data_IF_998191737571
#
_entry.id   IF_998191737571
#
_cell.length_a   1.000
_cell.length_b   1.000
_cell.length_c   1.000
_cell.angle_alpha   90.00
_cell.angle_beta   90.00
_cell.angle_gamma   90.00
#
_symmetry.space_group_name_H-M   'P 1'
#
loop_
_entity.id
_entity.type
_entity.pdbx_description
1 polymer ?
#
# COMPACT_ATOMS: atom_id res chain seq x y z
N UNK A 1 40.58 12.29 -34.13
CA UNK A 1 41.27 11.23 -33.91
C UNK A 1 40.56 11.09 -32.53
N UNK A 2 39.14 10.49 -31.96
CA UNK A 2 38.82 10.62 -30.52
C UNK A 2 38.69 9.08 -30.29
N UNK A 3 39.28 9.02 -28.83
CA UNK A 3 39.93 7.33 -28.34
C UNK A 3 38.25 6.77 -27.87
N UNK A 4 38.30 5.91 -28.57
CA UNK A 4 37.50 5.25 -27.92
C UNK A 4 37.48 4.17 -26.38
N UNK A 5 36.87 5.50 -25.95
CA UNK A 5 36.79 4.96 -23.99
C UNK A 5 35.78 3.45 -24.33
N UNK A 6 36.12 2.32 -23.50
CA UNK A 6 35.59 1.33 -23.49
C UNK A 6 35.18 1.32 -22.11
N UNK A 7 33.58 1.44 -21.73
CA UNK A 7 33.02 0.97 -21.18
C UNK A 7 33.25 -0.54 -20.03
N UNK A 8 34.25 -1.37 -20.77
CA UNK A 8 34.27 -2.75 -19.97
C UNK A 8 35.92 -2.58 -19.32
N UNK A 9 36.48 -1.34 -19.49
CA UNK A 9 37.70 -1.27 -18.57
C UNK A 9 37.48 -0.96 -16.97
N UNK A 10 35.89 0.19 -16.83
CA UNK A 10 35.60 0.51 -15.37
C UNK A 10 35.01 -0.47 -14.69
N UNK A 11 34.19 -0.83 -15.33
CA UNK A 11 33.31 -2.00 -14.87
C UNK A 11 34.19 -3.31 -13.82
N UNK A 12 35.54 -2.93 -14.61
CA UNK A 12 36.60 -4.76 -14.10
C UNK A 12 36.87 -4.08 -13.20
N UNK A 13 37.18 -2.66 -12.63
CA UNK A 13 37.81 -1.64 -11.61
C UNK A 13 36.78 -1.80 -10.14
N UNK A 14 35.57 -2.02 -10.30
CA UNK A 14 34.56 -2.22 -9.51
C UNK A 14 34.20 -3.54 -8.98
N UNK A 15 34.34 -4.30 -10.04
CA UNK A 15 34.25 -5.73 -9.33
C UNK A 15 34.93 -5.99 -8.09
N UNK A 16 34.32 -6.39 -7.06
CA UNK A 16 34.33 -6.70 -5.84
C UNK A 16 34.76 -8.19 -6.16
N UNK A 17 35.87 -9.39 -6.35
CA UNK A 17 36.00 -10.61 -6.80
C UNK A 17 34.90 -11.08 -5.90
N UNK A 18 33.63 -11.68 -6.81
CA UNK A 18 32.80 -13.16 -6.38
C UNK A 18 33.71 -14.28 -5.55
N UNK A 19 34.78 -14.25 -5.24
CA UNK A 19 35.31 -15.34 -4.31
C UNK A 19 35.10 -14.93 -2.72
N UNK A 20 35.29 -13.63 -2.68
CA UNK A 20 35.26 -13.09 -1.73
C UNK A 20 33.68 -12.45 -0.95
N UNK A 21 32.74 -12.72 -1.98
CA UNK A 21 31.03 -12.68 -1.70
C UNK A 21 30.84 -13.91 -1.46
N UNK A 22 30.89 -15.08 -1.86
CA UNK A 22 30.91 -16.73 -1.58
C UNK A 22 31.25 -17.19 -0.34
N UNK A 23 32.87 -16.29 0.15
CA UNK A 23 33.32 -16.59 1.59
C UNK A 23 32.03 -16.54 2.66
N UNK A 24 31.37 -14.95 2.23
CA UNK A 24 30.19 -14.81 3.45
C UNK A 24 28.95 -15.67 3.03
N UNK A 25 28.74 -16.09 2.17
CA UNK A 25 27.32 -16.34 1.91
C UNK A 25 27.48 -18.03 2.57
N UNK A 26 28.35 -18.65 2.36
CA UNK A 26 28.58 -20.19 2.41
C UNK A 26 28.51 -20.41 4.26
N UNK A 27 28.75 -19.27 4.84
CA UNK A 27 28.07 -19.52 6.29
C UNK A 27 26.58 -19.44 6.95
N UNK A 28 26.20 -20.60 5.99
CA UNK A 28 24.82 -20.77 6.77
C UNK A 28 24.81 -21.91 7.79
N UNK A 29 24.25 -21.54 8.74
CA UNK A 29 23.07 -22.03 9.74
C UNK A 29 23.94 -24.13 10.23
N UNK A 30 25.08 -24.01 10.79
CA UNK A 30 24.92 -25.06 11.33
C UNK A 30 24.38 -25.05 12.45
N UNK A 31 23.04 -25.87 12.54
CA UNK A 31 22.38 -26.16 13.91
C UNK A 31 22.97 -25.65 15.14
N UNK A 32 22.84 -24.80 15.88
CA UNK A 32 23.46 -24.95 17.00
C UNK A 32 21.88 -25.07 17.72
N UNK A 33 20.78 -26.25 17.80
CA UNK A 33 20.01 -26.70 18.54
C UNK A 33 21.20 -27.50 19.33
N UNK A 34 21.36 -27.84 20.57
CA UNK A 34 21.91 -28.03 21.51
C UNK A 34 20.84 -30.28 21.25
N UNK A 35 21.40 -31.08 20.88
CA UNK A 35 20.99 -32.38 21.26
C UNK A 35 21.04 -32.97 22.14
N UNK A 36 19.19 -32.64 22.59
CA UNK A 36 19.31 -33.42 23.68
C UNK A 36 20.05 -34.71 23.77
N UNK A 37 20.98 -34.73 25.02
CA UNK A 37 21.59 -36.29 25.11
C UNK A 37 23.04 -36.36 25.19
N UNK A 38 23.46 -35.19 26.24
CA UNK A 38 24.56 -35.01 27.01
C UNK A 38 24.36 -34.91 28.23
N UNK A 39 24.98 -35.52 29.76
CA UNK A 39 24.68 -35.07 30.99
C UNK A 39 25.21 -33.60 31.21
N UNK A 40 24.80 -33.66 32.66
CA UNK A 40 24.63 -31.88 32.87
C UNK A 40 26.10 -31.89 32.66
N UNK A 41 26.62 -30.88 32.17
CA UNK A 41 27.79 -29.91 31.82
C UNK A 41 27.71 -28.98 32.70
N UNK A 42 28.06 -28.61 33.96
CA UNK A 42 27.90 -27.23 34.45
C UNK A 42 28.41 -26.20 33.66
N UNK A 43 28.27 -25.82 32.56
CA UNK A 43 29.00 -24.87 32.04
C UNK A 43 29.41 -23.38 32.98
N UNK A 44 30.88 -22.77 32.78
CA UNK A 44 30.65 -21.82 33.95
C UNK A 44 30.26 -20.35 33.23
N UNK A 45 29.71 -20.09 34.60
CA UNK A 45 28.50 -18.79 33.67
C UNK A 45 29.78 -18.24 33.09
N UNK A 46 30.86 -18.14 33.00
CA UNK A 46 31.95 -17.13 32.21
C UNK A 46 32.21 -17.36 30.60
N UNK A 47 31.80 -18.92 30.81
CA UNK A 47 31.55 -19.49 29.21
C UNK A 47 30.62 -19.56 28.58
N UNK A 48 29.18 -19.05 29.16
CA UNK A 48 27.69 -18.37 28.72
C UNK A 48 27.79 -16.24 28.40
N UNK A 49 28.88 -16.45 28.93
CA UNK A 49 28.83 -14.80 29.24
C UNK A 49 29.83 -14.71 27.60
N UNK A 50 30.62 -15.29 27.39
CA UNK A 50 31.80 -15.08 25.86
C UNK A 50 30.67 -15.63 24.95
N UNK A 51 29.90 -16.81 25.21
CA UNK A 51 29.51 -17.40 23.59
C UNK A 51 27.89 -16.11 23.77
N UNK A 52 27.82 -15.50 24.59
CA UNK A 52 26.21 -14.29 24.13
C UNK A 52 27.16 -13.52 23.63
N UNK A 53 28.46 -12.91 24.02
CA UNK A 53 29.18 -12.01 23.39
C UNK A 53 29.51 -12.04 22.17
N UNK A 54 30.17 -13.45 21.84
CA UNK A 54 30.74 -13.16 20.51
C UNK A 54 29.39 -13.49 19.25
N UNK A 55 27.95 -14.31 20.02
CA UNK A 55 26.80 -14.27 19.17
C UNK A 55 26.21 -12.35 19.18
N UNK A 56 26.41 -12.07 19.96
CA UNK A 56 26.30 -10.29 19.73
C UNK A 56 26.94 -9.95 18.50
N UNK A 57 28.38 -9.80 19.09
CA UNK A 57 29.38 -9.46 17.85
C UNK A 57 28.65 -9.77 16.44
N UNK A 58 28.78 -11.03 16.44
CA UNK A 58 27.93 -11.55 14.94
C UNK A 58 26.90 -11.29 14.25
N UNK A 59 25.39 -10.69 15.16
CA UNK A 59 25.16 -9.84 14.60
C UNK A 59 25.01 -8.32 14.13
N UNK A 60 26.01 -7.90 14.84
CA UNK A 60 25.99 -6.64 14.90
C UNK A 60 27.18 -6.82 13.63
N UNK A 61 28.04 -7.17 13.16
CA UNK A 61 28.75 -7.32 12.10
C UNK A 61 28.07 -7.66 10.92
N UNK A 62 27.34 -8.78 11.06
CA UNK A 62 26.19 -9.05 9.54
C UNK A 62 25.23 -7.70 9.96
N UNK A 63 24.95 -6.89 10.51
CA UNK A 63 23.88 -5.19 10.34
C UNK A 63 25.11 -4.77 9.24
N UNK A 64 26.01 -5.07 9.97
CA UNK A 64 26.60 -3.70 9.41
C UNK A 64 27.51 -3.76 7.97
N UNK A 65 27.74 -5.16 7.83
CA UNK A 65 27.66 -5.54 6.28
C UNK A 65 26.51 -5.27 5.32
N UNK A 66 25.11 -5.68 6.06
CA UNK A 66 23.63 -5.59 5.35
C UNK A 66 23.76 -3.88 4.80
N UNK A 67 23.46 -2.95 5.99
CA UNK A 67 23.67 -1.54 5.51
C UNK A 67 24.71 -1.02 4.57
N UNK A 68 26.29 -1.70 4.82
CA UNK A 68 27.12 -1.26 3.14
C UNK A 68 26.66 -1.47 1.91
N UNK A 69 26.01 -2.73 2.12
CA UNK A 69 25.35 -3.29 0.60
C UNK A 69 23.79 -2.83 0.22
N UNK A 70 22.87 -2.21 1.03
CA UNK A 70 22.16 -1.20 1.09
C UNK A 70 22.54 -0.11 0.35
N UNK A 71 23.75 0.07 0.98
CA UNK A 71 23.99 1.68 0.71
C UNK A 71 25.17 1.74 -0.98
N UNK A 72 25.74 0.76 -1.06
CA UNK A 72 26.00 0.49 -2.19
C UNK A 72 25.25 0.05 -3.47
N UNK A 73 24.33 -0.54 -3.25
CA UNK A 73 22.82 -0.98 -4.09
C UNK A 73 22.46 0.70 -4.72
N UNK A 74 22.21 1.16 -3.50
CA UNK A 74 21.69 2.77 -3.69
C UNK A 74 22.61 3.66 -4.80
N UNK A 75 24.14 3.73 -4.27
CA UNK A 75 24.44 4.73 -5.04
C UNK A 75 24.59 4.08 -6.97
N UNK A 76 24.94 2.74 -7.08
CA UNK A 76 24.72 1.54 -7.98
C UNK A 76 23.55 2.33 -8.56
N UNK A 77 22.20 2.15 -8.07
CA UNK A 77 21.42 2.82 -8.73
C UNK A 77 20.88 4.24 -9.49
N UNK A 78 21.98 5.20 -8.21
CA UNK A 78 22.11 6.50 -8.41
C UNK A 78 22.67 6.67 -9.99
N UNK A 79 23.69 6.08 -9.73
CA UNK A 79 24.62 6.22 -10.90
C UNK A 79 23.89 5.98 -12.20
N UNK A 80 23.04 4.64 -12.45
CA UNK A 80 22.57 4.15 -13.50
C UNK A 80 21.37 4.76 -13.79
N UNK A 81 20.53 5.37 -12.94
CA UNK A 81 19.28 6.77 -13.44
C UNK A 81 20.01 7.94 -13.64
N UNK A 82 21.13 8.53 -12.90
CA UNK A 82 21.92 9.76 -13.45
C UNK A 82 22.43 9.45 -15.02
N UNK A 83 23.43 7.93 -15.35
CA UNK A 83 23.53 7.46 -16.40
C UNK A 83 22.48 7.96 -17.86
N UNK A 84 21.56 6.97 -17.94
CA UNK A 84 20.23 7.36 -18.33
C UNK A 84 19.30 8.30 -18.55
N UNK A 85 19.28 8.86 -17.65
CA UNK A 85 18.69 9.92 -17.79
C UNK A 85 19.31 11.13 -18.84
N UNK A 86 20.49 11.41 -18.03
CA UNK A 86 21.30 12.87 -18.87
C UNK A 86 21.79 12.44 -20.83
N UNK A 87 21.01 10.80 -20.78
CA UNK A 87 21.35 10.36 -22.42
C UNK A 87 20.45 10.81 -23.08
N UNK A 88 19.19 10.98 -22.73
CA UNK A 88 17.72 11.00 -23.31
C UNK A 88 17.10 12.73 -23.42
N UNK A 89 17.50 13.34 -22.84
CA UNK A 89 16.65 14.11 -22.60
C UNK A 89 17.22 15.88 -23.65
N UNK A 90 18.57 15.58 -24.18
CA UNK A 90 19.65 16.55 -25.56
C UNK A 90 19.11 16.31 -26.36
N UNK A 91 18.33 14.83 -26.71
CA UNK A 91 18.35 14.45 -28.62
C UNK A 91 16.35 14.96 -28.87
N UNK A 92 16.54 15.63 -29.75
CA UNK A 92 14.57 15.29 -29.98
C UNK A 92 14.56 13.88 -29.99
N UNK A 93 13.32 13.85 -29.36
CA UNK A 93 12.70 12.58 -29.27
C UNK A 93 11.87 12.53 -30.75
N UNK A 94 12.21 10.65 -31.39
CA UNK A 94 11.98 10.49 -32.86
C UNK A 94 9.96 10.97 -32.68
N UNK A 95 9.29 11.32 -33.57
CA UNK A 95 8.36 11.75 -33.99
C UNK A 95 7.95 10.58 -34.66
N UNK A 96 7.07 8.79 -33.89
CA UNK A 96 7.04 7.89 -34.17
C UNK A 96 5.26 8.07 -33.91
N UNK A 97 4.78 7.82 -35.33
CA UNK A 97 3.34 7.80 -35.69
C UNK A 97 2.60 6.34 -34.65
N UNK A 98 2.17 6.92 -33.92
CA UNK A 98 1.49 5.70 -33.42
C UNK A 98 0.16 5.43 -33.53
N UNK A 99 -0.64 6.60 -34.63
CA UNK A 99 -2.00 6.46 -34.65
C UNK A 99 -2.42 5.22 -35.30
N UNK A 100 -1.86 4.15 -35.64
CA UNK A 100 -2.53 2.94 -36.15
C UNK A 100 -2.35 1.84 -35.07
N UNK A 101 -1.99 2.37 -33.94
CA UNK A 101 -1.01 1.24 -32.97
C UNK A 101 -2.53 0.75 -32.29
N UNK A 102 -2.62 -0.51 -31.82
CA UNK A 102 -3.42 -1.12 -31.08
C UNK A 102 -3.03 -0.75 -29.47
N UNK A 103 -4.03 -0.62 -28.39
CA UNK A 103 -3.70 -0.57 -26.95
C UNK A 103 -2.95 -1.51 -26.31
N UNK A 104 -2.69 -2.75 -26.99
CA UNK A 104 -1.62 -3.95 -26.57
C UNK A 104 -0.46 -3.41 -27.40
N UNK A 105 -0.26 -2.81 -28.45
CA UNK A 105 0.87 -2.78 -29.01
C UNK A 105 1.75 -1.16 -28.33
N UNK A 106 0.41 -0.50 -27.97
CA UNK A 106 1.32 0.75 -27.22
C UNK A 106 1.77 0.05 -25.91
N UNK A 107 0.92 -0.85 -25.39
CA UNK A 107 1.52 -1.88 -23.82
C UNK A 107 3.00 -1.99 -23.91
N UNK A 108 3.22 -3.06 -25.17
CA UNK A 108 4.27 -3.64 -25.53
C UNK A 108 5.66 -2.17 -25.45
N UNK A 109 5.19 -1.19 -26.12
CA UNK A 109 6.30 -0.47 -25.93
C UNK A 109 6.04 0.70 -24.85
N UNK A 110 5.19 0.29 -23.81
CA UNK A 110 4.91 1.12 -22.73
C UNK A 110 6.42 1.19 -21.71
N UNK A 111 6.94 1.82 -21.44
CA UNK A 111 8.21 2.80 -21.09
C UNK A 111 9.49 2.66 -21.75
N UNK A 112 9.48 2.03 -23.11
CA UNK A 112 10.39 2.20 -23.64
C UNK A 112 10.72 3.53 -24.47
N UNK A 113 12.21 4.31 -24.57
CA UNK A 113 12.72 5.62 -24.56
C UNK A 113 12.65 5.64 -26.01
N UNK A 114 13.05 4.64 -26.81
CA UNK A 114 12.84 5.21 -27.77
C UNK A 114 11.42 5.21 -29.25
N UNK A 115 10.19 4.91 -28.20
CA UNK A 115 9.33 4.88 -28.84
C UNK A 115 8.00 5.64 -28.26
N UNK A 116 8.04 6.15 -26.91
CA UNK A 116 7.45 6.80 -26.14
C UNK A 116 7.68 8.27 -26.52
N UNK A 117 6.94 9.30 -26.34
CA UNK A 117 7.02 10.83 -26.55
C UNK A 117 6.71 11.63 -25.75
N UNK A 118 6.61 11.23 -24.43
CA UNK A 118 6.62 12.18 -23.34
C UNK A 118 7.64 11.04 -21.47
N UNK A 119 7.79 12.10 -20.60
CA UNK A 119 7.78 11.27 -19.97
C UNK A 119 7.34 12.28 -18.66
N UNK A 120 6.86 10.86 -17.53
CA UNK A 120 6.18 11.36 -16.80
C UNK A 120 6.75 11.43 -15.36
N UNK A 121 6.87 12.41 -14.26
CA UNK A 121 8.09 12.55 -13.32
C UNK A 121 7.26 12.39 -11.98
N UNK A 122 7.11 11.57 -11.03
CA UNK A 122 6.15 11.49 -10.38
C UNK A 122 7.63 11.73 -8.65
N UNK A 123 7.87 12.09 -8.34
CA UNK A 123 8.91 12.35 -7.21
C UNK A 123 10.83 11.59 -7.80
N UNK A 124 11.16 10.87 -7.55
CA UNK A 124 12.36 10.06 -7.74
C UNK A 124 11.94 9.14 -8.73
N UNK A 125 10.88 9.47 -9.28
CA UNK A 125 10.50 7.85 -10.46
C UNK A 125 10.36 8.83 -11.64
N UNK A 126 10.08 7.95 -13.00
CA UNK A 126 10.35 8.32 -14.10
C UNK A 126 9.56 7.46 -15.11
N UNK A 127 8.20 7.85 -15.89
CA UNK A 127 7.33 6.64 -16.77
C UNK A 127 7.70 7.15 -18.39
N UNK A 128 7.84 6.61 -18.88
CA UNK A 128 8.02 7.14 -20.52
C UNK A 128 7.00 6.05 -20.93
N UNK A 129 5.86 6.87 -21.50
CA UNK A 129 4.65 7.14 -22.03
C UNK A 129 4.24 7.46 -23.52
N UNK A 130 3.34 7.27 -24.14
CA UNK A 130 2.69 7.74 -25.10
C UNK A 130 1.37 8.62 -24.87
N UNK A 131 1.05 10.08 -25.39
CA UNK A 131 0.18 11.59 -24.54
C UNK A 131 -1.13 11.16 -25.18
N UNK A 132 -0.75 10.18 -26.67
CA UNK A 132 -2.28 10.04 -27.04
C UNK A 132 -3.22 8.96 -26.92
N UNK A 133 -2.46 7.76 -25.87
CA UNK A 133 -2.96 7.06 -25.51
C UNK A 133 -3.01 7.40 -24.31
N UNK A 134 -2.67 8.10 -23.33
CA UNK A 134 -3.14 8.69 -22.07
C UNK A 134 -4.27 9.77 -22.37
N UNK A 135 -4.14 10.55 -23.36
CA UNK A 135 -5.34 11.56 -23.41
C UNK A 135 -6.62 10.68 -24.28
N UNK A 136 -6.88 9.60 -24.83
CA UNK A 136 -8.05 9.09 -25.47
C UNK A 136 -8.44 7.98 -24.25
N UNK A 137 -8.00 8.07 -22.76
CA UNK A 137 -8.60 7.33 -22.04
C UNK A 137 -8.79 7.76 -20.63
N UNK A 138 -7.96 9.46 -20.40
CA UNK A 138 -8.05 10.12 -19.58
C UNK A 138 -8.72 11.50 -19.50
N UNK A 139 -9.61 12.51 -18.75
CA UNK A 139 -9.77 13.75 -19.22
C UNK A 139 -9.26 14.30 -18.24
N UNK A 140 -7.98 14.02 -17.42
CA UNK A 140 -6.95 14.69 -17.10
C UNK A 140 -5.76 14.92 -18.00
N UNK A 141 -5.18 13.85 -18.29
CA UNK A 141 -4.30 13.56 -19.48
C UNK A 141 -4.83 14.53 -20.83
N UNK A 142 -5.93 14.50 -21.44
CA UNK A 142 -6.71 15.05 -22.62
C UNK A 142 -6.43 16.34 -22.29
N UNK A 143 -6.67 17.23 -20.84
CA UNK A 143 -6.52 18.15 -20.82
C UNK A 143 -5.30 18.62 -20.03
N UNK A 144 -4.13 17.73 -19.95
CA UNK A 144 -2.90 18.25 -19.56
C UNK A 144 -1.94 18.37 -20.77
N UNK A 145 -2.17 17.62 -22.03
CA UNK A 145 -1.42 17.22 -23.54
C UNK A 145 -2.08 17.99 -24.24
N UNK A 146 -3.71 18.64 -24.13
CA UNK A 146 -4.47 19.29 -25.26
C UNK A 146 -4.73 20.40 -24.94
N UNK A 147 -4.56 20.45 -23.94
CA UNK A 147 -5.41 22.01 -23.35
C UNK A 147 -4.47 22.55 -23.34
N UNK A 148 -4.65 24.32 -23.17
CA UNK A 148 -3.81 25.12 -22.65
C UNK A 148 -2.51 24.96 -21.83
N UNK A 149 -2.31 24.05 -20.49
CA UNK A 149 -1.06 23.66 -20.19
C UNK A 149 -0.06 24.22 -21.20
N UNK A 150 1.17 24.07 -20.26
CA UNK A 150 2.73 24.76 -21.23
C UNK A 150 3.13 23.50 -20.83
N UNK A 151 3.27 22.61 -20.25
CA UNK A 151 3.76 21.20 -19.35
C UNK A 151 3.08 20.53 -20.13
N UNK A 152 2.10 20.30 -21.07
CA UNK A 152 1.72 19.47 -22.48
C UNK A 152 2.44 19.12 -23.24
N UNK A 153 3.47 20.57 -23.46
CA UNK A 153 4.06 20.42 -24.58
C UNK A 153 5.67 20.01 -24.66
N UNK A 154 5.79 19.83 -23.23
CA UNK A 154 7.29 19.52 -22.63
C UNK A 154 7.79 17.97 -22.59
N UNK A 155 8.60 17.75 -23.30
CA UNK A 155 8.61 16.01 -23.18
C UNK A 155 9.34 15.36 -21.38
N UNK A 156 9.30 16.13 -20.94
CA UNK A 156 8.93 16.08 -19.34
C UNK A 156 7.95 16.92 -18.61
N UNK A 157 7.05 15.55 -18.22
CA UNK A 157 5.90 16.27 -17.62
C UNK A 157 5.83 15.77 -15.62
N UNK A 158 5.92 16.99 -14.43
CA UNK A 158 5.81 16.80 -13.74
C UNK A 158 4.69 16.67 -12.92
N UNK A 159 4.12 15.57 -12.29
CA UNK A 159 3.00 15.29 -11.82
C UNK A 159 3.09 15.89 -9.86
N UNK A 160 3.61 16.83 -9.94
CA UNK A 160 3.63 17.43 -8.93
C UNK A 160 2.24 17.60 -8.05
N UNK A 161 2.36 16.75 -7.20
CA UNK A 161 1.01 17.02 -6.27
C UNK A 161 -0.22 15.55 -6.39
N UNK A 162 0.62 14.45 -6.76
CA UNK A 162 0.12 13.00 -6.99
C UNK A 162 -0.02 12.84 -5.89
N UNK A 163 -1.04 12.30 -5.15
CA UNK A 163 -1.10 11.51 -3.27
C UNK A 163 -0.16 10.61 -3.34
N UNK A 164 0.15 9.68 -4.14
CA UNK A 164 1.14 8.67 -3.65
C UNK A 164 2.22 7.89 -4.53
N UNK A 165 3.07 9.43 -4.84
CA UNK A 165 4.02 8.90 -6.16
C UNK A 165 4.54 8.26 -5.61
N UNK A 166 4.41 7.11 -4.26
CA UNK A 166 5.55 6.09 -3.61
C UNK A 166 4.26 5.38 -3.40
N UNK A 167 4.78 3.71 -3.70
CA UNK A 167 5.43 3.30 -4.76
C UNK A 167 5.11 3.34 -6.03
N UNK A 168 6.52 3.64 -6.87
CA UNK A 168 5.99 3.59 -8.50
C UNK A 168 4.72 2.71 -9.12
N UNK A 169 5.34 1.74 -8.24
CA UNK A 169 3.87 0.28 -8.63
C UNK A 169 2.83 0.90 -9.02
N UNK A 170 2.42 1.59 -8.05
CA UNK A 170 1.24 2.11 -7.29
C UNK A 170 1.00 2.75 -9.04
N UNK A 171 1.60 4.10 -9.10
CA UNK A 171 1.42 4.60 -10.58
C UNK A 171 1.26 3.97 -11.73
N UNK A 172 2.30 3.25 -12.36
CA UNK A 172 2.88 2.46 -13.10
C UNK A 172 1.51 1.34 -13.67
N UNK A 173 0.44 1.03 -12.00
CA UNK A 173 -0.72 0.37 -12.56
C UNK A 173 -1.46 1.03 -13.01
N UNK A 174 -1.62 2.26 -12.58
CA UNK A 174 -2.95 3.42 -13.25
C UNK A 174 -2.46 3.52 -14.47
N UNK A 175 -1.31 3.72 -15.13
CA UNK A 175 -0.74 4.08 -16.45
C UNK A 175 -1.13 2.47 -17.10
N UNK A 176 -0.79 1.42 -16.92
CA UNK A 176 -1.23 0.38 -18.03
C UNK A 176 -2.25 -0.20 -17.93
N UNK A 177 -3.46 0.67 -16.77
CA UNK A 177 -5.06 0.46 -16.80
C UNK A 177 -5.30 1.46 -18.10
N UNK A 178 -5.02 2.97 -18.40
CA UNK A 178 -5.48 3.65 -18.92
C UNK A 178 -4.62 3.19 -20.70
N UNK A 179 -4.08 2.37 -20.75
CA UNK A 179 -3.55 1.76 -21.71
C UNK A 179 -4.63 0.83 -22.44
N UNK A 180 -4.96 -0.34 -21.81
CA UNK A 180 -5.28 -1.58 -21.94
C UNK A 180 -6.80 -1.10 -21.42
N UNK A 181 -7.39 -0.66 -20.34
CA UNK A 181 -9.29 -0.80 -20.09
C UNK A 181 -9.06 -1.81 -19.12
N UNK A 182 -8.01 -2.63 -18.84
CA UNK A 182 -8.66 -3.99 -18.30
C UNK A 182 -8.03 -3.69 -16.69
N UNK A 183 -9.29 -4.22 -16.16
CA UNK A 183 -8.54 -4.32 -14.60
C UNK A 183 -7.79 -5.07 -14.06
N UNK A 184 -6.99 -5.25 -13.46
CA UNK A 184 -5.78 -6.11 -13.34
C UNK A 184 -6.68 -7.40 -12.57
N UNK A 185 -6.02 -8.59 -13.65
CA UNK A 185 -6.43 -10.10 -13.28
C UNK A 185 -5.10 -9.94 -11.67
N UNK A 186 -4.31 -9.79 -11.69
CA UNK A 186 -3.18 -9.68 -10.57
C UNK A 186 -3.83 -9.50 -9.31
N UNK A 187 -3.07 -10.21 -8.60
CA UNK A 187 -3.23 -10.44 -6.77
C UNK A 187 -2.56 -8.76 -6.41
N UNK A 188 -3.26 -7.93 -6.43
CA UNK A 188 -3.12 -6.69 -5.67
C UNK A 188 -2.50 -6.95 -3.88
N UNK A 189 -1.82 -5.97 -3.75
CA UNK A 189 -1.45 -6.39 -1.89
C UNK A 189 -2.41 -5.27 -1.28
N UNK A 190 -3.01 -5.05 -0.27
CA UNK A 190 -3.86 -4.75 0.09
C UNK A 190 -3.56 -2.96 0.35
N UNK A 191 -2.34 -2.62 0.33
CA UNK A 191 -1.44 -1.75 0.11
C UNK A 191 -1.54 -0.77 -0.93
N UNK A 192 -1.13 -1.95 -1.92
CA UNK A 192 -1.05 -1.08 -2.61
C UNK A 192 -2.30 -1.33 -3.50
N UNK A 193 -3.27 -1.59 -3.23
CA UNK A 193 -4.34 -1.32 -4.14
C UNK A 193 -5.25 -0.25 -3.80
N UNK A 194 -5.01 0.39 -2.31
CA UNK A 194 -4.92 1.96 -2.10
C UNK A 194 -4.83 3.10 -2.83
N UNK A 195 -3.37 2.64 -2.74
CA UNK A 195 -2.81 3.80 -3.23
C UNK A 195 -2.97 4.22 -5.22
N UNK A 196 -3.28 2.86 -5.45
CA UNK A 196 -3.74 2.67 -6.83
C UNK A 196 -5.08 3.39 -7.25
N UNK A 197 -5.93 2.92 -6.36
CA UNK A 197 -7.32 4.20 -6.47
C UNK A 197 -7.16 5.25 -6.12
N UNK A 198 -6.33 5.72 -5.13
CA UNK A 198 -6.29 7.16 -4.76
C UNK A 198 -5.67 8.25 -5.84
N UNK A 199 -4.85 7.45 -6.82
CA UNK A 199 -3.67 8.01 -7.90
C UNK A 199 -4.81 7.50 -8.94
N UNK A 200 -5.58 6.79 -8.98
CA UNK A 200 -6.34 6.25 -10.32
C UNK A 200 -7.73 7.38 -10.23
N UNK A 201 -8.29 7.40 -8.73
CA UNK A 201 -9.11 9.00 -9.08
C UNK A 201 -8.04 9.82 -9.18
N UNK A 202 -7.22 10.09 -9.04
CA UNK A 202 -6.27 11.88 -8.89
C UNK A 202 -6.57 11.84 -9.92
N UNK A 203 -5.91 10.55 -11.23
CA UNK A 203 -5.84 10.69 -13.04
C UNK A 203 -7.40 10.30 -13.69
N UNK A 204 -7.73 10.56 -13.41
CA UNK A 204 -9.52 10.21 -13.82
C UNK A 204 -9.82 9.12 -14.48
N UNK A 205 -8.82 7.69 -13.97
CA UNK A 205 -9.05 6.42 -13.99
C UNK A 205 -10.14 5.75 -13.30
N UNK A 206 -11.65 6.72 -13.65
CA UNK A 206 -12.62 6.60 -12.79
C UNK A 206 -13.23 4.79 -12.77
N UNK A 207 -12.86 3.57 -13.32
CA UNK A 207 -13.63 2.41 -13.88
C UNK A 207 -12.24 1.76 -13.30
N UNK A 208 -10.83 2.13 -13.18
CA UNK A 208 -10.35 1.20 -12.20
C UNK A 208 -10.23 1.44 -10.58
N UNK A 209 -10.42 2.96 -9.98
CA UNK A 209 -10.66 3.07 -8.99
C UNK A 209 -11.85 2.52 -8.31
N UNK A 210 -13.63 2.89 -8.60
CA UNK A 210 -14.01 1.95 -8.90
C UNK A 210 -13.72 0.53 -8.25
N UNK A 211 -13.07 -0.90 -9.23
CA UNK A 211 -12.77 -1.37 -9.41
C UNK A 211 -11.82 -1.53 -7.97
N UNK A 212 -10.80 -0.57 -7.51
CA UNK A 212 -10.38 -1.12 -6.17
C UNK A 212 -11.11 -0.78 -5.23
N UNK A 213 -11.73 -0.38 -5.17
CA UNK A 213 -12.77 0.26 -3.86
C UNK A 213 -13.63 -1.10 -3.87
N UNK A 214 -13.99 -1.62 -5.15
CA UNK A 214 -15.14 -3.33 -4.97
C UNK A 214 -14.26 -4.09 -4.19
N UNK A 215 -12.63 -4.21 -4.76
CA UNK A 215 -11.46 -4.89 -3.82
C UNK A 215 -11.48 -5.13 -2.54
N UNK A 216 -11.43 -4.15 -2.24
CA UNK A 216 -11.29 -3.56 -1.11
C UNK A 216 -12.34 -3.71 0.32
N UNK A 217 -13.58 -3.67 -0.37
CA UNK A 217 -14.72 -3.75 0.36
C UNK A 217 -15.13 -5.18 0.15
N UNK A 218 -14.76 -6.31 -0.71
CA UNK A 218 -14.69 -7.27 -0.72
C UNK A 218 -13.89 -7.97 0.32
N UNK A 219 -12.52 -7.93 0.41
CA UNK A 219 -11.44 -8.41 1.15
C UNK A 219 -11.99 -7.56 2.45
N UNK A 220 -12.11 -6.90 2.85
CA UNK A 220 -12.88 -6.48 4.69
C UNK A 220 -14.19 -7.66 4.83
N UNK A 221 -15.16 -7.44 4.08
CA UNK A 221 -16.31 -8.34 3.89
C UNK A 221 -15.81 -9.79 4.35
N UNK A 222 -15.14 -10.57 3.81
CA UNK A 222 -14.16 -11.52 4.27
C UNK A 222 -13.48 -11.77 5.74
N UNK A 223 -12.57 -10.67 5.77
CA UNK A 223 -11.70 -10.47 6.97
C UNK A 223 -13.27 -10.63 8.22
N UNK A 224 -14.33 -9.98 8.12
CA UNK A 224 -15.40 -9.48 8.81
C UNK A 224 -16.20 -10.84 8.73
N UNK A 225 -16.70 -11.84 8.01
CA UNK A 225 -17.11 -13.09 7.67
C UNK A 225 -16.08 -14.46 8.89
N UNK A 226 -14.98 -14.24 8.68
CA UNK A 226 -13.83 -15.15 9.24
C UNK A 226 -13.31 -15.14 10.55
N UNK A 227 -13.76 -13.74 10.98
CA UNK A 227 -13.09 -13.38 12.40
C UNK A 227 -14.12 -13.59 13.01
N UNK A 228 -14.14 -14.77 14.22
CA UNK A 228 -14.81 -14.84 15.15
C UNK A 228 -14.17 -13.61 16.43
N UNK A 229 -13.45 -12.86 15.91
CA UNK A 229 -12.32 -11.90 16.74
C UNK A 229 -12.34 -10.72 16.52
N UNK A 230 -13.60 -9.78 15.82
CA UNK A 230 -14.00 -8.86 15.43
C UNK A 230 -13.61 -7.58 16.11
N UNK A 231 -13.16 -8.00 17.61
CA UNK A 231 -12.51 -7.04 18.82
C UNK A 231 -11.19 -6.87 18.33
N UNK A 232 -10.34 -7.16 17.27
CA UNK A 232 -9.33 -7.02 17.46
C UNK A 232 -8.56 -6.29 16.31
N UNK A 233 -9.19 -6.18 14.81
CA UNK A 233 -9.30 -5.38 13.80
C UNK A 233 -8.82 -4.13 14.57
N UNK A 234 -7.83 -3.56 14.32
CA UNK A 234 -7.32 -1.86 14.89
C UNK A 234 -7.99 -0.81 13.95
N UNK A 235 -9.16 -0.26 14.60
CA UNK A 235 -9.95 0.80 13.90
C UNK A 235 -9.34 2.42 13.10
N UNK A 236 -8.03 1.94 13.69
CA UNK A 236 -7.31 2.83 12.89
C UNK A 236 -7.04 2.76 11.34
N UNK A 237 -6.69 1.49 10.69
CA UNK A 237 -6.47 1.24 9.68
C UNK A 237 -7.73 1.67 8.42
N UNK A 238 -8.80 0.91 9.21
CA UNK A 238 -10.21 1.34 8.69
C UNK A 238 -10.23 2.76 8.37
N UNK A 239 -10.01 3.88 9.72
CA UNK A 239 -10.26 4.88 9.63
C UNK A 239 -9.24 5.72 8.23
N UNK A 240 -8.27 5.21 8.64
CA UNK A 240 -7.24 5.94 7.53
C UNK A 240 -7.39 5.61 6.17
N UNK A 241 -8.11 4.62 6.17
CA UNK A 241 -7.88 4.03 4.49
C UNK A 241 -9.72 4.58 3.91
N UNK A 242 -10.08 4.68 4.80
CA UNK A 242 -11.75 5.53 5.06
C UNK A 242 -11.40 7.00 4.94
N UNK A 243 -10.47 7.77 5.50
CA UNK A 243 -10.46 9.10 5.20
C UNK A 243 -9.17 9.36 4.04
N UNK A 244 -8.80 8.10 3.55
CA UNK A 244 -8.11 8.95 2.32
C UNK A 244 -9.10 8.54 0.91
N UNK A 245 -10.16 8.08 1.20
CA UNK A 245 -10.78 7.27 0.14
C UNK A 245 -12.42 8.18 0.39
N UNK A 246 -12.81 8.64 1.33
CA UNK A 246 -13.70 9.27 1.42
C UNK A 246 -13.57 10.91 1.15
N UNK A 247 -13.34 11.18 0.31
CA UNK A 247 -14.33 12.77 -0.29
C UNK A 247 -15.66 12.45 -0.16
N UNK A 248 -16.28 13.37 -0.12
CA UNK A 248 -17.57 13.48 0.43
C UNK A 248 -18.28 13.23 -0.59
N UNK A 249 -18.26 12.87 -2.08
CA UNK A 249 -18.85 12.32 -2.96
C UNK A 249 -18.90 10.59 -3.23
N UNK A 250 -17.44 10.37 -2.92
CA UNK A 250 -16.91 8.94 -2.63
C UNK A 250 -17.94 8.13 -1.33
N UNK A 251 -18.30 9.30 -0.34
CA UNK A 251 -18.51 7.90 0.73
C UNK A 251 -19.73 8.11 0.56
N UNK A 252 -20.90 8.41 -0.53
CA UNK A 252 -22.33 7.78 -1.05
C UNK A 252 -22.57 6.08 -1.39
N UNK A 253 -20.84 6.28 -1.98
CA UNK A 253 -21.06 5.04 -3.31
C UNK A 253 -20.37 4.40 -2.30
N UNK A 254 -19.25 4.56 -1.46
CA UNK A 254 -18.68 3.63 -1.06
C UNK A 254 -19.79 3.16 0.33
N UNK A 255 -20.97 3.70 0.81
CA UNK A 255 -21.90 3.66 1.82
C UNK A 255 -23.07 2.58 0.70
N UNK A 256 -23.61 2.78 -0.19
CA UNK A 256 -24.12 1.87 -1.17
C UNK A 256 -23.61 0.65 -1.16
N UNK A 257 -22.44 0.38 -1.96
CA UNK A 257 -21.36 -0.98 -1.48
C UNK A 257 -21.50 -1.10 -0.17
N UNK A 258 -20.84 -1.13 1.02
CA UNK A 258 -21.01 -1.29 2.66
C UNK A 258 -22.53 -1.86 2.76
N UNK A 259 -23.39 -1.10 2.43
CA UNK A 259 -25.21 -1.55 2.43
C UNK A 259 -25.80 -2.71 1.38
N UNK A 260 -24.79 -2.83 0.69
CA UNK A 260 -24.86 -4.27 0.20
C UNK A 260 -24.23 -5.29 0.59
N UNK A 261 -23.45 -5.07 1.14
CA UNK A 261 -23.00 -6.18 2.16
C UNK A 261 -23.26 -5.98 3.73
N UNK A 262 -23.64 -5.56 3.71
CA UNK A 262 -24.40 -4.83 5.38
C UNK A 262 -25.31 -6.35 5.70
N UNK A 263 -26.28 -7.08 4.86
CA UNK A 263 -26.96 -8.17 4.87
C UNK A 263 -26.16 -9.03 5.96
N UNK A 264 -24.76 -9.08 5.48
CA UNK A 264 -24.02 -9.66 6.24
C UNK A 264 -22.64 -9.38 7.49
N UNK A 265 -23.03 -7.93 7.32
CA UNK A 265 -21.94 -7.76 8.42
C UNK A 265 -22.63 -7.59 9.94
N UNK A 266 -21.41 -7.80 10.63
CA UNK A 266 -21.77 -7.90 12.44
C UNK A 266 -22.19 -6.68 13.21
N UNK A 267 -23.68 -6.34 13.54
CA UNK A 267 -24.16 -5.28 13.77
C UNK A 267 -22.97 -4.60 14.90
N UNK A 268 -22.06 -5.02 15.62
CA UNK A 268 -21.21 -4.52 16.06
C UNK A 268 -19.94 -3.84 15.68
N UNK A 269 -20.02 -3.84 14.35
CA UNK A 269 -18.96 -3.40 13.57
C UNK A 269 -19.63 -1.58 13.01
N UNK A 270 -21.19 -1.87 12.44
CA UNK A 270 -21.54 -1.08 12.24
C UNK A 270 -21.58 0.03 13.23
N UNK A 271 -22.62 -0.55 14.49
CA UNK A 271 -22.92 0.54 15.45
C UNK A 271 -21.58 1.67 15.95
N UNK A 272 -19.98 0.82 15.85
CA UNK A 272 -18.90 1.24 16.44
C UNK A 272 -19.13 2.56 15.55
N UNK A 273 -19.18 2.05 14.06
CA UNK A 273 -18.71 2.83 12.73
C UNK A 273 -19.77 4.04 12.82
N UNK A 274 -20.78 4.35 13.14
CA UNK A 274 -22.11 5.13 12.59
C UNK A 274 -21.82 6.12 14.45
N UNK A 275 -21.24 5.52 15.28
CA UNK A 275 -21.34 6.33 16.37
C UNK A 275 -19.55 7.05 17.02
N UNK A 276 -18.74 6.56 15.44
CA UNK A 276 -17.69 7.30 15.64
C UNK A 276 -17.62 8.60 15.23
N UNK A 277 -18.28 9.22 13.72
CA UNK A 277 -18.88 9.93 13.08
C UNK A 277 -19.43 11.10 13.76
N UNK A 278 -18.92 12.36 14.18
CA UNK A 278 -19.09 13.05 14.97
C UNK A 278 -19.94 14.50 13.96
N UNK A 279 -20.45 14.18 13.03
CA UNK A 279 -20.96 15.50 11.78
C UNK A 279 -22.52 15.20 11.64
N UNK A 280 -23.43 16.27 11.28
CA UNK A 280 -24.34 16.32 10.62
C UNK A 280 -25.09 15.38 9.89
N UNK A 281 -24.26 14.86 9.41
CA UNK A 281 -24.83 13.46 8.09
C UNK A 281 -25.44 12.08 8.96
N UNK A 282 -25.44 12.31 10.28
CA UNK A 282 -26.70 11.12 10.77
C UNK A 282 -27.85 11.15 10.90
N UNK A 283 -28.52 12.34 10.66
CA UNK A 283 -29.86 12.35 10.55
C UNK A 283 -30.31 11.94 9.16
N UNK A 284 -29.40 12.26 7.94
CA UNK A 284 -29.65 11.70 6.24
C UNK A 284 -29.24 10.19 6.70
N UNK A 285 -28.63 10.14 7.40
CA UNK A 285 -28.12 8.24 6.59
C UNK A 285 -29.42 7.33 7.92
N UNK A 286 -29.63 8.03 8.94
CA UNK A 286 -30.94 7.63 9.87
C UNK A 286 -32.31 7.23 9.16
N UNK A 287 -32.43 8.19 8.39
CA UNK A 287 -33.72 8.29 7.89
C UNK A 287 -34.20 7.46 6.59
N UNK A 288 -33.10 6.82 6.53
CA UNK A 288 -32.81 5.64 5.39
C UNK A 288 -32.51 4.34 5.55
N UNK A 289 -32.88 4.46 6.92
CA UNK A 289 -32.62 2.50 7.77
C UNK A 289 -33.82 2.52 7.83
N UNK A 290 -34.32 0.83 7.34
CA UNK A 290 -36.37 0.52 7.30
C UNK A 290 -36.29 0.10 8.55
N UNK A 291 -37.64 0.72 9.09
CA UNK A 291 -38.03 0.95 10.36
C UNK A 291 -37.94 -0.57 11.15
N UNK A 292 -37.87 -2.17 10.12
CA UNK A 292 -37.94 -2.97 10.93
C UNK A 292 -36.23 -3.20 11.59
N UNK A 293 -34.70 -2.30 11.10
CA UNK A 293 -33.89 -2.50 12.02
C UNK A 293 -33.95 -1.84 13.03
N UNK A 294 -34.65 -0.11 13.16
CA UNK A 294 -34.82 0.30 14.13
C UNK A 294 -35.54 0.01 15.04
N UNK A 295 -36.48 -0.84 14.89
CA UNK A 295 -37.66 -1.66 16.20
C UNK A 295 -36.32 -2.73 16.88
N UNK A 296 -35.54 -2.97 16.11
CA UNK A 296 -34.65 -4.42 16.61
C UNK A 296 -33.07 -3.67 17.53
N UNK A 297 -33.37 -2.74 16.91
CA UNK A 297 -32.40 -1.63 17.44
C UNK A 297 -32.61 -1.38 18.81
N UNK A 298 -33.81 -0.39 19.21
CA UNK A 298 -34.37 -0.06 20.18
C UNK A 298 -34.54 -1.33 21.23
N UNK A 299 -35.33 -2.58 20.57
CA UNK A 299 -35.40 -3.53 22.05
C UNK A 299 -34.10 -4.27 22.10
N UNK A 300 -33.14 -4.32 21.50
CA UNK A 300 -31.73 -4.84 22.03
C UNK A 300 -30.93 -4.41 22.95
N UNK A 301 -30.95 -2.64 22.51
CA UNK A 301 -29.99 -1.98 23.68
C UNK A 301 -31.12 -1.40 24.92
N UNK A 302 -32.60 -1.52 25.11
CA UNK A 302 -33.23 -1.65 26.04
C UNK A 302 -32.84 -2.68 26.85
N UNK A 303 -33.31 -4.00 25.72
CA UNK A 303 -32.87 -5.50 27.06
C UNK A 303 -31.34 -5.60 27.24
N UNK A 304 -30.09 -4.56 26.77
CA UNK A 304 -29.22 -4.34 27.56
C UNK A 304 -28.88 -3.67 28.84
N UNK A 305 -29.78 -2.67 28.80
CA UNK A 305 -29.61 -1.47 29.41
C UNK A 305 -30.52 -1.92 31.26
N UNK A 306 -31.72 -2.88 30.81
CA UNK A 306 -32.43 -3.69 31.95
C UNK A 306 -31.81 -4.50 32.23
N UNK A 307 -30.52 -5.21 31.82
CA UNK A 307 -29.65 -6.06 32.33
C UNK A 307 -28.62 -5.60 33.13
N UNK A 308 -28.40 -4.56 32.04
CA UNK A 308 -26.93 -3.49 33.54
C UNK A 308 -27.52 -3.22 34.66
N UNK A 309 -28.50 -2.51 34.41
CA UNK A 309 -29.33 -1.89 35.46
C UNK A 309 -29.57 -2.94 36.68
N UNK A 310 -30.12 -4.46 36.27
CA UNK A 310 -30.30 -4.94 37.36
C UNK A 310 -28.93 -5.58 37.67
N UNK A 311 -28.00 -6.10 37.00
CA UNK A 311 -26.83 -6.00 37.76
C UNK A 311 -26.19 -5.33 38.70
N UNK A 312 -26.11 -3.69 38.38
CA UNK A 312 -25.60 -2.80 38.91
C UNK A 312 -26.66 -2.85 40.60
N UNK A 313 -27.42 -3.21 40.78
CA UNK A 313 -28.91 -3.30 41.79
C UNK A 313 -28.67 -4.32 42.65
N UNK A 314 -28.19 -5.65 41.81
CA UNK A 314 -27.80 -6.49 42.38
C UNK A 314 -26.19 -6.34 43.23
N UNK A 315 -25.21 -5.88 42.69
CA UNK A 315 -24.23 -5.12 43.08
C UNK A 315 -24.54 -4.16 44.17
N UNK A 316 -24.90 -3.37 44.21
CA UNK A 316 -25.70 -2.13 45.05
C UNK A 316 -26.02 -3.26 46.17
N UNK A 317 -26.96 -4.08 45.95
CA UNK A 317 -27.45 -5.05 47.34
C UNK A 317 -26.49 -5.86 47.96
N UNK A 318 -25.63 -6.45 47.32
CA UNK A 318 -24.80 -7.00 48.01
C UNK A 318 -23.72 -6.68 48.87
N UNK A 319 -23.11 -5.59 48.08
CA UNK A 319 -22.15 -3.96 49.10
C UNK A 319 -23.22 -3.44 50.59
N UNK A 320 -24.46 -3.31 50.48
CA UNK A 320 -25.36 -3.04 51.50
C UNK A 320 -25.23 -4.12 52.30
N UNK A 321 -25.39 -5.31 51.72
CA UNK A 321 -25.93 -6.48 52.91
C UNK A 321 -24.70 -6.48 53.22
N UNK A 322 -22.72 -6.39 53.33
CA UNK A 322 -21.80 -6.41 53.37
C UNK A 322 -21.25 -6.00 54.18
N UNK A 323 -21.38 -4.27 53.97
CA UNK A 323 -21.64 -2.80 54.66
C UNK A 323 -22.18 -2.89 56.47
N UNK A 324 -23.98 -4.14 56.16
CA UNK A 324 -24.22 -4.47 57.15
C UNK A 324 -24.27 -5.21 58.27
N UNK A 325 -22.88 -6.31 58.11
CA UNK A 325 -22.31 -7.36 58.37
C UNK A 325 -20.73 -6.88 59.04
N UNK A 326 -20.21 -5.42 58.80
CA UNK A 326 -19.20 -5.00 59.26
C UNK A 326 -19.76 -4.52 60.91
N UNK A 327 -18.92 -4.57 61.65
CA UNK A 327 -19.06 -4.75 63.63
C UNK A 327 -18.90 -3.03 63.99
#
# INVERSE_FOLDING_TARGET
MMGHWSLAEDAAKVAVPAKDLMAVACFRQTDLTPTRGLGSCDWPASAMAQAACETQRRRDAAQAVQTVLEQAAREVFQIVVAGTTAIALDSPMPAIDITNWTAEEALLHFGEVSTCNCVLQAGDHQHWVHTDCLAATSDFFDKLFNGPCKEGKEALVELDGLPCPDPPAALRLVLEHLYTEEVFSHTLSNDTVIQVAVNAHYLGALQLYEACVEHVAKHWAEVFATSDTVHAVTPTLLDDVLQTLLTAENQGRLMATLRQFSDNLPYSVLSRWLSGTDGPDLQAIAEHIPAAAVKVVYSREIARLAHNTAELSGTILSLTKSMAQQP
#
